data_IF_244770680718
#
_entry.id   IF_244770680718
#
_cell.length_a   1.000
_cell.length_b   1.000
_cell.length_c   1.000
_cell.angle_alpha   90.00
_cell.angle_beta   90.00
_cell.angle_gamma   90.00
#
_symmetry.space_group_name_H-M   'P 1'
#
loop_
_entity.id
_entity.type
_entity.pdbx_description
1 polymer ?
#
# COMPACT_ATOMS: atom_id res chain seq x y z
N UNK A 1 -25.84 0.53 4.96
CA UNK A 1 -25.13 0.53 5.85
C UNK A 1 -23.65 0.10 5.67
N UNK A 2 -22.44 0.89 6.01
CA UNK A 2 -21.43 0.61 5.45
C UNK A 2 -20.65 -0.97 5.60
N UNK A 3 -21.19 -2.15 5.96
CA UNK A 3 -20.42 -3.76 6.19
C UNK A 3 -19.07 -3.25 6.09
N UNK A 4 -18.38 -2.70 5.29
CA UNK A 4 -17.11 -2.70 4.90
C UNK A 4 -16.28 -2.21 6.51
N UNK A 5 -16.70 -1.05 6.73
CA UNK A 5 -16.10 0.01 7.76
C UNK A 5 -16.63 -0.82 8.94
N UNK A 6 -17.75 -1.43 9.04
CA UNK A 6 -17.95 -1.99 10.44
C UNK A 6 -16.79 -3.42 10.86
N UNK A 7 -17.12 -4.03 9.54
CA UNK A 7 -16.02 -5.69 9.53
C UNK A 7 -14.44 -4.97 9.37
N UNK A 8 -13.69 -3.84 9.11
CA UNK A 8 -12.63 -3.55 8.88
C UNK A 8 -12.30 -2.89 11.01
N UNK A 9 -13.31 -2.52 11.76
CA UNK A 9 -13.47 -1.60 13.24
C UNK A 9 -13.52 -3.48 13.87
N UNK A 10 -13.93 -4.41 13.60
CA UNK A 10 -14.30 -5.54 14.13
C UNK A 10 -12.80 -6.70 13.64
N UNK A 11 -12.45 -6.16 12.64
CA UNK A 11 -10.74 -6.93 12.43
C UNK A 11 -9.76 -6.52 13.05
N UNK A 12 -9.68 -5.54 13.41
CA UNK A 12 -8.88 -4.22 14.23
C UNK A 12 -8.88 -4.65 15.39
N UNK A 13 -10.00 -4.84 16.27
CA UNK A 13 -10.17 -5.12 17.23
C UNK A 13 -9.54 -6.30 17.98
N UNK A 14 -9.56 -7.73 16.82
CA UNK A 14 -9.24 -9.00 16.89
C UNK A 14 -8.01 -9.18 16.59
N UNK A 15 -7.11 -8.19 16.06
CA UNK A 15 -5.81 -8.38 15.64
C UNK A 15 -5.65 -6.71 15.10
N UNK A 16 -5.27 -6.27 16.28
CA UNK A 16 -4.61 -5.09 16.20
C UNK A 16 -3.24 -4.50 15.41
N UNK A 17 -2.53 -5.46 15.37
CA UNK A 17 -1.33 -5.57 14.35
C UNK A 17 -1.39 -5.44 13.17
N UNK A 18 -2.51 -5.71 12.01
CA UNK A 18 -2.83 -5.67 10.97
C UNK A 18 -2.73 -3.93 10.66
N UNK A 19 -2.66 -2.66 11.12
CA UNK A 19 -2.76 -1.99 10.84
C UNK A 19 -1.28 -1.08 11.34
N UNK A 20 -0.06 -2.38 11.88
CA UNK A 20 0.89 -1.75 11.62
C UNK A 20 2.17 -2.45 10.34
N UNK A 21 2.60 -0.72 10.32
CA UNK A 21 3.15 -0.56 8.88
C UNK A 21 4.89 -1.54 9.55
N UNK A 22 5.27 -1.65 7.75
CA UNK A 22 6.87 -2.86 8.35
C UNK A 22 7.87 -1.44 7.76
N UNK A 23 7.04 -0.33 7.17
CA UNK A 23 8.31 0.95 7.22
C UNK A 23 7.26 2.23 7.28
N UNK A 24 7.98 3.01 7.67
CA UNK A 24 7.28 4.63 7.74
C UNK A 24 7.87 5.91 7.25
N UNK A 25 7.60 6.87 6.50
CA UNK A 25 8.36 8.09 5.68
C UNK A 25 7.23 9.11 6.41
N UNK A 26 8.05 10.23 6.61
CA UNK A 26 6.79 11.22 6.14
C UNK A 26 6.14 11.77 5.14
N UNK A 27 6.64 11.97 3.97
CA UNK A 27 5.86 12.34 2.93
C UNK A 27 6.18 11.16 1.60
N UNK A 28 5.88 10.73 0.33
CA UNK A 28 5.94 10.19 -0.84
C UNK A 28 7.70 10.57 -1.83
N UNK A 29 7.99 11.60 -0.81
CA UNK A 29 9.13 12.21 -1.58
C UNK A 29 10.55 11.54 -0.62
N UNK A 30 10.20 11.12 0.33
CA UNK A 30 10.66 10.44 1.65
C UNK A 30 11.14 8.77 0.71
N UNK A 31 9.95 7.93 0.13
CA UNK A 31 10.00 6.53 -0.08
C UNK A 31 11.81 6.05 -0.76
N UNK A 32 12.17 5.15 -0.14
CA UNK A 32 13.03 4.75 -0.49
C UNK A 32 13.35 3.96 -2.32
N UNK A 33 13.91 4.38 -2.98
CA UNK A 33 13.74 3.85 -4.24
C UNK A 33 15.38 2.95 -4.64
N UNK A 34 15.09 1.58 -4.81
CA UNK A 34 13.95 0.83 -4.94
C UNK A 34 12.79 0.47 -3.45
N UNK A 35 12.17 0.26 -3.14
CA UNK A 35 11.11 0.14 -1.77
C UNK A 35 12.06 -1.64 -1.51
N UNK A 36 12.53 -2.10 -1.81
CA UNK A 36 13.49 -2.90 -1.16
C UNK A 36 14.24 -2.62 0.16
N UNK A 37 15.47 -1.36 0.03
CA UNK A 37 15.50 -0.64 0.69
C UNK A 37 15.10 -0.32 2.24
N UNK A 38 13.23 0.15 2.15
CA UNK A 38 12.79 0.54 3.10
C UNK A 38 13.12 -0.60 4.32
N UNK A 39 13.09 -1.87 4.00
CA UNK A 39 13.42 -3.06 5.03
C UNK A 39 14.71 -3.53 5.09
N UNK A 40 14.96 -3.53 6.57
CA UNK A 40 16.07 -4.21 6.91
C UNK A 40 16.56 -5.11 6.86
N UNK A 41 17.83 -5.80 6.77
CA UNK A 41 18.36 -7.06 6.69
C UNK A 41 17.68 -7.57 8.50
N UNK A 42 16.86 -9.14 8.27
CA UNK A 42 16.83 -9.49 9.60
C UNK A 42 18.17 -9.86 10.42
N UNK A 43 18.27 -9.49 11.54
CA UNK A 43 19.47 -9.09 12.49
C UNK A 43 19.45 -10.72 12.59
N UNK A 44 20.88 -11.17 12.57
CA UNK A 44 21.14 -12.89 13.23
C UNK A 44 21.57 -13.38 11.57
N UNK A 45 21.04 -13.04 10.80
CA UNK A 45 21.47 -13.96 9.42
C UNK A 45 22.61 -13.39 8.79
N UNK A 46 23.64 -14.10 9.05
CA UNK A 46 25.39 -14.09 8.64
C UNK A 46 25.33 -13.84 6.86
N UNK A 47 23.89 -14.54 6.43
CA UNK A 47 23.83 -14.41 5.09
C UNK A 47 22.21 -13.62 4.81
N UNK A 48 21.52 -13.03 5.54
CA UNK A 48 20.53 -12.39 5.18
C UNK A 48 20.15 -12.16 3.74
N UNK A 49 19.39 -12.58 3.28
CA UNK A 49 18.70 -11.94 1.99
C UNK A 49 18.68 -10.67 2.37
N UNK A 50 18.35 -9.86 1.20
CA UNK A 50 17.73 -8.26 1.01
C UNK A 50 16.53 -8.51 0.60
N UNK A 51 15.25 -8.01 0.95
CA UNK A 51 13.65 -8.05 0.68
C UNK A 51 13.48 -7.99 -1.01
N UNK A 52 12.75 -8.79 -1.18
CA UNK A 52 12.70 -8.85 -3.00
C UNK A 52 11.18 -8.25 -3.18
N UNK A 53 11.48 -6.54 -3.40
CA UNK A 53 10.14 -6.19 -3.67
C UNK A 53 9.81 -6.11 -5.35
N UNK A 54 9.51 -7.03 -5.81
CA UNK A 54 9.19 -7.11 -7.24
C UNK A 54 8.36 -6.01 -8.29
N UNK A 55 7.09 -5.51 -6.81
CA UNK A 55 6.29 -4.64 -7.44
C UNK A 55 5.87 -4.10 -6.82
N UNK A 56 5.03 -2.85 -6.87
CA UNK A 56 4.54 -1.82 -6.13
C UNK A 56 2.94 -1.25 -6.11
N UNK A 57 2.23 -1.83 -5.08
CA UNK A 57 1.10 -0.99 -5.25
C UNK A 57 0.73 0.45 -4.56
N UNK A 58 0.51 1.28 -5.32
CA UNK A 58 0.26 2.67 -4.54
C UNK A 58 -1.32 3.41 -4.92
N UNK A 59 -1.21 3.64 -3.44
CA UNK A 59 -2.80 4.64 -2.97
C UNK A 59 -2.24 6.07 -3.67
N UNK A 60 -3.77 6.83 -4.27
CA UNK A 60 -3.52 7.95 -4.74
C UNK A 60 -4.13 9.02 -3.67
N UNK A 61 -4.89 9.03 -3.10
CA UNK A 61 -5.80 9.87 -2.33
C UNK A 61 -5.01 10.25 -1.44
N UNK A 62 -4.38 11.54 -0.57
CA UNK A 62 -3.41 12.16 0.00
C UNK A 62 -2.42 11.43 0.05
N UNK A 63 -1.90 10.58 -1.02
CA UNK A 63 -0.62 9.96 -1.06
C UNK A 63 0.46 9.95 -2.02
N UNK A 64 0.35 10.39 -3.24
CA UNK A 64 1.18 11.11 -4.35
C UNK A 64 0.48 12.10 -4.64
N UNK A 65 -0.78 12.08 -4.36
CA UNK A 65 -1.82 13.20 -5.39
C UNK A 65 -2.47 13.96 -3.87
N UNK A 66 -2.72 15.21 -4.22
CA UNK A 66 -3.97 15.90 -3.08
C UNK A 66 -5.44 15.16 -3.72
N UNK A 67 -5.88 14.81 -2.26
CA UNK A 67 -7.44 14.36 -2.59
C UNK A 67 -8.26 14.32 -3.51
N UNK A 68 -8.77 13.57 -3.84
CA UNK A 68 -9.96 13.89 -5.25
C UNK A 68 -9.00 14.86 -6.54
N UNK A 69 -7.99 15.06 -6.61
CA UNK A 69 -7.20 15.33 -7.64
C UNK A 69 -6.58 14.16 -8.51
N UNK A 70 -6.74 13.90 -10.06
CA UNK A 70 -5.82 12.90 -11.02
C UNK A 70 -4.79 12.97 -11.23
N UNK A 71 -3.79 13.95 -10.78
CA UNK A 71 -2.51 14.32 -11.21
C UNK A 71 -1.59 14.49 -10.00
N UNK A 72 -0.51 14.01 -10.32
CA UNK A 72 0.33 14.01 -9.26
C UNK A 72 0.66 15.14 -8.71
N UNK A 73 1.21 15.41 -7.02
CA UNK A 73 1.54 16.64 -6.80
C UNK A 73 2.75 17.21 -7.06
N UNK A 74 2.53 18.12 -7.39
CA UNK A 74 3.91 18.50 -8.31
C UNK A 74 5.22 18.53 -7.64
N UNK A 75 5.27 18.68 -6.47
CA UNK A 75 6.79 18.54 -5.67
C UNK A 75 6.65 17.03 -5.55
N UNK A 76 6.21 16.03 -5.87
CA UNK A 76 6.40 14.74 -6.09
C UNK A 76 6.62 14.12 -7.71
N UNK A 77 6.81 14.78 -8.34
CA UNK A 77 6.92 14.25 -9.79
C UNK A 77 7.95 13.88 -10.16
N UNK A 78 9.65 14.69 -10.15
CA UNK A 78 10.72 13.73 -9.58
C UNK A 78 10.63 12.22 -9.36
N UNK A 79 10.12 12.24 -7.86
CA UNK A 79 10.46 11.54 -7.20
C UNK A 79 9.47 9.95 -7.61
N UNK A 80 7.97 10.34 -8.61
CA UNK A 80 7.02 9.69 -9.37
C UNK A 80 7.64 8.71 -10.06
N UNK A 81 8.67 10.05 -11.00
CA UNK A 81 9.58 9.47 -12.22
C UNK A 81 10.43 8.58 -11.98
N UNK A 82 11.51 8.65 -10.52
CA UNK A 82 11.85 8.24 -10.05
C UNK A 82 11.05 6.40 -9.87
N UNK A 83 10.49 6.48 -9.45
CA UNK A 83 9.50 5.00 -9.04
C UNK A 83 9.13 4.50 -10.14
N UNK A 84 8.68 5.09 -11.09
CA UNK A 84 8.49 4.33 -12.61
C UNK A 84 9.57 3.92 -13.06
N UNK A 85 10.40 4.49 -13.14
CA UNK A 85 11.91 3.56 -13.65
C UNK A 85 11.98 2.92 -13.15
N UNK A 86 11.93 2.61 -11.75
CA UNK A 86 12.45 1.69 -10.71
C UNK A 86 11.99 0.58 -10.96
N UNK A 87 9.95 0.46 -11.19
CA UNK A 87 9.17 -0.41 -11.78
C UNK A 87 8.08 0.16 -12.86
N UNK A 88 8.93 -0.42 -13.71
CA UNK A 88 8.55 -0.01 -14.85
C UNK A 88 7.29 -1.43 -15.32
N UNK A 89 6.13 -0.53 -16.70
CA UNK A 89 5.00 -1.61 -16.96
C UNK A 89 4.62 -1.55 -15.86
N UNK A 90 4.16 -3.26 -15.87
CA UNK A 90 2.98 -3.67 -14.78
C UNK A 90 3.34 -4.07 -13.36
N UNK A 91 4.85 -3.54 -12.98
CA UNK A 91 5.47 -3.35 -11.84
C UNK A 91 4.97 -2.75 -10.72
N UNK A 92 4.25 -1.64 -11.14
CA UNK A 92 3.76 -0.35 -10.65
C UNK A 92 1.96 -0.36 -11.23
N UNK A 93 1.19 -0.62 -9.87
CA UNK A 93 -0.05 -0.48 -10.05
C UNK A 93 -0.88 0.47 -8.84
N UNK A 94 -1.55 1.00 -9.37
CA UNK A 94 -2.29 2.09 -8.57
C UNK A 94 -3.58 1.45 -8.16
N UNK A 95 -3.51 1.55 -7.00
CA UNK A 95 -5.12 1.21 -6.09
C UNK A 95 -5.97 2.63 -5.39
N UNK A 96 -7.09 2.56 -5.85
CA UNK A 96 -7.83 3.74 -5.25
C UNK A 96 -8.91 3.57 -4.63
N UNK A 97 -9.70 4.09 -3.48
CA UNK A 97 -11.25 3.92 -3.39
C UNK A 97 -12.01 4.65 -4.02
N UNK A 98 -11.01 5.30 -4.46
CA UNK A 98 -12.14 6.65 -5.83
C UNK A 98 -12.29 6.83 -7.21
N UNK A 99 -11.16 5.65 -7.83
CA UNK A 99 -10.53 5.53 -9.15
C UNK A 99 -10.45 4.10 -9.41
N UNK A 100 -11.48 3.63 -10.20
CA UNK A 100 -10.87 2.01 -10.77
C UNK A 100 -12.04 1.64 -9.64
N UNK A 101 -12.92 1.82 -9.24
CA UNK A 101 -14.23 1.29 -8.26
C UNK A 101 -15.34 1.30 -8.88
N UNK A 102 -16.74 1.24 -8.28
CA UNK A 102 -18.05 1.02 -8.67
C UNK A 102 -18.50 2.31 -8.76
N UNK A 103 -17.66 3.14 -7.34
CA UNK A 103 -18.13 4.84 -7.26
C UNK A 103 -17.69 5.36 -8.81
N UNK A 104 -16.23 4.90 -9.42
CA UNK A 104 -15.90 5.76 -10.57
C UNK A 104 -16.78 5.15 -11.32
N UNK A 105 -17.63 6.36 -12.02
CA UNK A 105 -18.90 5.91 -13.23
C UNK A 105 -18.08 6.02 -14.60
N UNK A 106 -18.30 4.65 -15.07
CA UNK A 106 -17.80 4.79 -16.39
C UNK A 106 -16.76 4.63 -16.14
N UNK A 107 -15.97 4.30 -15.13
CA UNK A 107 -14.61 3.89 -15.09
C UNK A 107 -13.28 5.48 -15.83
N UNK A 108 -14.51 6.74 -15.65
CA UNK A 108 -13.64 7.96 -15.78
C UNK A 108 -12.02 8.56 -14.98
N UNK A 109 -12.82 8.40 -13.91
CA UNK A 109 -11.36 9.05 -13.12
C UNK A 109 -10.23 8.12 -13.09
N UNK A 110 -10.45 6.81 -13.18
CA UNK A 110 -9.59 5.42 -13.53
C UNK A 110 -8.86 5.49 -14.88
N UNK A 111 -9.45 6.34 -15.87
CA UNK A 111 -8.65 6.63 -17.26
C UNK A 111 -8.11 7.90 -17.40
N UNK A 112 -8.57 9.17 -16.92
CA UNK A 112 -7.77 10.32 -16.89
C UNK A 112 -6.51 9.81 -15.72
N UNK A 113 -6.75 9.73 -14.90
CA UNK A 113 -5.24 8.74 -13.90
C UNK A 113 -4.38 8.36 -14.71
N UNK A 114 -4.66 7.06 -15.54
CA UNK A 114 -3.54 5.87 -16.28
C UNK A 114 -3.16 7.24 -17.58
N UNK A 115 -4.24 8.24 -18.46
CA UNK A 115 -3.66 9.14 -18.92
C UNK A 115 -2.55 9.96 -18.49
N UNK A 116 -3.31 10.57 -16.91
CA UNK A 116 -1.64 11.61 -16.58
C UNK A 116 -0.54 11.06 -16.10
N UNK A 117 -0.46 10.00 -15.61
CA UNK A 117 0.78 9.34 -14.89
C UNK A 117 1.24 7.80 -15.61
N UNK A 118 0.55 7.39 -16.50
CA UNK A 118 0.95 6.68 -17.48
C UNK A 118 1.13 5.21 -16.66
N UNK A 119 0.53 5.09 -15.38
CA UNK A 119 0.63 3.99 -14.64
C UNK A 119 -0.98 3.05 -14.68
N UNK A 120 -0.75 1.82 -14.71
CA UNK A 120 -2.09 1.52 -14.44
C UNK A 120 -3.31 1.49 -13.18
N UNK A 121 -4.27 1.46 -13.20
CA UNK A 121 -5.33 1.64 -12.21
C UNK A 121 -6.22 0.60 -12.24
N UNK A 122 -5.80 -0.26 -11.09
CA UNK A 122 -6.85 -1.24 -10.96
C UNK A 122 -7.80 -1.12 -11.16
N UNK A 123 -8.74 -1.79 -11.64
CA UNK A 123 -10.57 -1.56 -11.66
C UNK A 123 -10.57 -2.90 -10.94
N UNK A 124 -11.66 -2.64 -9.77
CA UNK A 124 -11.94 -3.58 -8.86
C UNK A 124 -13.23 -3.09 -7.82
N UNK A 125 -14.44 -3.76 -7.55
CA UNK A 125 -15.53 -3.45 -6.95
C UNK A 125 -15.64 -3.77 -5.45
N UNK A 126 -14.75 -4.58 -4.82
CA UNK A 126 -13.87 -4.44 -3.58
C UNK A 126 -13.65 -3.15 -2.91
N UNK A 127 -14.05 -2.22 -2.45
CA UNK A 127 -12.94 -1.32 -1.58
C UNK A 127 -11.55 -2.15 -0.49
N UNK A 128 -10.16 -0.77 -0.19
CA UNK A 128 -9.46 -1.77 0.23
C UNK A 128 -9.92 -1.39 2.04
N UNK A 129 -9.96 -2.21 2.58
CA UNK A 129 -8.60 -3.26 2.66
C UNK A 129 -8.68 -4.18 1.73
N UNK A 130 -10.12 -4.77 1.39
CA UNK A 130 -10.49 -5.75 0.67
C UNK A 130 -10.30 -6.24 -0.93
N UNK A 131 -9.19 -5.76 -0.94
CA UNK A 131 -9.16 -5.87 -2.86
C UNK A 131 -7.73 -6.76 -2.64
N UNK A 132 -7.49 -7.45 -1.92
CA UNK A 132 -6.33 -8.07 -2.47
C UNK A 132 -6.27 -9.10 -3.21
N UNK A 133 -7.53 -10.01 -2.96
CA UNK A 133 -7.88 -10.74 -4.31
C UNK A 133 -7.53 -10.29 -5.94
N UNK A 134 -7.96 -8.93 -6.28
CA UNK A 134 -7.87 -8.39 -7.09
C UNK A 134 -6.50 -7.82 -6.99
N UNK A 135 -6.11 -7.51 -6.27
CA UNK A 135 -4.62 -7.18 -6.68
C UNK A 135 -3.75 -8.02 -7.18
N UNK A 136 -3.84 -9.26 -6.78
CA UNK A 136 -2.88 -10.82 -6.41
C UNK A 136 -3.36 -11.52 -7.89
N UNK A 137 -4.91 -10.87 -8.75
CA UNK A 137 -5.23 -11.49 -9.88
C UNK A 137 -4.76 -10.83 -11.06
N UNK A 138 -4.80 -9.31 -10.91
CA UNK A 138 -3.84 -8.30 -11.74
C UNK A 138 -2.42 -8.51 -11.62
N UNK A 139 -1.48 -9.00 -10.44
CA UNK A 139 -0.22 -9.71 -11.11
C UNK A 139 0.37 -10.68 -11.42
N UNK A 140 -0.84 -11.99 -11.30
CA UNK A 140 -1.21 -13.20 -12.22
C UNK A 140 -1.44 -13.00 -13.76
N UNK A 141 -2.20 -11.86 -13.92
CA UNK A 141 -2.12 -11.78 -15.39
C UNK A 141 -0.81 -11.23 -16.00
N UNK A 142 0.07 -10.51 -15.05
CA UNK A 142 1.03 -9.36 -15.98
C UNK A 142 2.56 -10.54 -15.32
N UNK A 143 2.82 -11.36 -15.84
CA UNK A 143 4.07 -12.15 -15.66
C UNK A 143 5.29 -11.09 -15.74
N UNK A 144 5.36 -10.61 -16.47
CA UNK A 144 5.91 -9.14 -16.68
C UNK A 144 6.86 -8.65 -15.31
N UNK A 145 5.57 -8.68 -14.29
CA UNK A 145 6.05 -7.91 -13.08
C UNK A 145 6.96 -8.67 -12.39
N UNK A 146 6.80 -10.17 -12.76
CA UNK A 146 7.61 -11.34 -11.99
C UNK A 146 7.44 -11.38 -10.72
N UNK A 147 6.04 -11.18 -10.32
CA UNK A 147 5.25 -11.47 -8.85
C UNK A 147 4.86 -12.95 -9.02
N UNK A 148 5.39 -13.61 -7.68
CA UNK A 148 4.83 -15.07 -7.44
C UNK A 148 4.36 -15.32 -6.42
N UNK A 149 4.48 -14.09 -5.06
CA UNK A 149 4.63 -14.77 -3.89
C UNK A 149 4.31 -12.91 -2.99
N UNK A 150 2.76 -12.60 -2.26
CA UNK A 150 2.73 -11.45 -1.74
C UNK A 150 3.80 -10.84 -0.98
N UNK A 151 5.05 -11.45 -0.53
CA UNK A 151 5.74 -10.65 -0.04
C UNK A 151 6.81 -10.27 -0.95
N UNK A 152 6.79 -10.12 -2.30
CA UNK A 152 7.32 -9.04 -3.06
C UNK A 152 6.74 -8.12 -3.80
N UNK A 153 5.77 -7.81 -3.08
CA UNK A 153 4.98 -6.75 -3.08
C UNK A 153 4.96 -5.98 -2.22
N UNK A 154 5.43 -4.19 -2.27
CA UNK A 154 5.05 -3.39 -1.75
C UNK A 154 3.89 -2.50 -1.34
N UNK A 155 2.89 -2.58 -0.42
CA UNK A 155 1.56 -1.67 -0.78
C UNK A 155 2.50 -0.23 0.10
N UNK A 156 1.86 1.18 -0.53
CA UNK A 156 2.26 2.60 -0.22
C UNK A 156 1.27 2.73 0.05
N UNK A 157 0.65 3.93 0.88
CA UNK A 157 -0.21 4.43 1.40
C UNK A 157 -0.50 5.12 2.20
N UNK A 158 -1.31 5.83 2.79
CA UNK A 158 -1.29 7.32 3.46
C UNK A 158 -2.32 6.72 4.85
N UNK A 159 -3.30 6.09 4.80
CA UNK A 159 -3.93 5.36 5.93
C UNK A 159 -3.41 3.96 6.51
N UNK A 160 -3.64 3.82 8.01
CA UNK A 160 -3.13 2.69 8.47
C UNK A 160 -4.33 1.32 8.75
N UNK A 161 -5.48 2.07 8.50
CA UNK A 161 -6.81 0.78 8.33
C UNK A 161 -7.33 0.46 6.98
N UNK A 162 -6.46 1.24 5.82
CA UNK A 162 -7.04 0.60 4.40
C UNK A 162 -5.46 0.07 3.50
N UNK A 163 -4.49 0.60 3.55
CA UNK A 163 -3.70 0.63 3.00
C UNK A 163 -2.52 -0.47 3.83
N UNK A 164 -2.25 -0.05 4.90
CA UNK A 164 -1.36 -1.25 6.37
C UNK A 164 -2.18 -2.15 6.20
N UNK A 165 -3.56 -2.05 6.39
CA UNK A 165 -4.26 -3.25 6.68
C UNK A 165 -4.32 -4.37 5.62
N UNK A 166 -4.40 -3.44 4.39
CA UNK A 166 -4.46 -4.54 2.87
C UNK A 166 -3.03 -5.41 2.81
N UNK A 167 -2.11 -4.39 2.87
CA UNK A 167 -0.90 -4.88 3.07
C UNK A 167 -0.51 -6.33 4.18
N UNK A 168 -1.04 -5.93 5.26
CA UNK A 168 -0.73 -6.96 6.26
C UNK A 168 -1.74 -8.57 5.69
N UNK A 169 -3.09 -8.28 5.34
CA UNK A 169 -3.57 -9.18 4.97
C UNK A 169 -3.41 -10.07 3.98
N UNK A 170 -2.40 -9.78 2.60
CA UNK A 170 -2.27 -9.53 2.29
C UNK A 170 -0.74 -10.65 1.64
N UNK A 171 -0.08 -10.63 3.04
CA UNK A 171 1.27 -11.11 3.28
C UNK A 171 2.33 -10.41 2.85
N UNK A 172 1.72 -8.88 2.47
CA UNK A 172 2.82 -8.17 2.04
C UNK A 172 3.41 -6.93 2.80
N UNK A 173 4.20 -6.17 2.18
CA UNK A 173 5.08 -5.11 2.71
C UNK A 173 4.28 -3.95 2.80
N UNK A 174 3.80 -3.18 3.76
CA UNK A 174 3.30 -1.95 3.91
C UNK A 174 4.15 -1.12 4.28
N UNK A 175 4.56 -0.17 3.55
CA UNK A 175 4.97 1.56 3.71
C UNK A 175 3.76 2.32 4.34
N UNK A 176 3.85 2.73 5.02
CA UNK A 176 3.23 4.18 5.29
C UNK A 176 3.59 5.78 5.50
N UNK A 177 2.90 6.23 3.97
CA UNK A 177 3.02 7.81 4.06
C UNK A 177 2.16 8.38 5.23
N UNK A 178 3.46 8.79 6.34
CA UNK A 178 2.51 9.19 7.81
C UNK A 178 2.21 10.91 7.40
N UNK A 179 2.47 11.67 6.77
CA UNK A 179 2.08 13.46 6.45
C UNK A 179 1.29 13.36 5.27
N UNK A 180 0.77 12.53 4.39
CA UNK A 180 0.63 12.55 2.90
C UNK A 180 1.30 13.93 2.60
N UNK A 181 -0.11 14.26 1.54
CA UNK A 181 0.08 15.97 0.56
C UNK A 181 -0.85 16.91 1.65
N UNK A 182 -1.67 16.71 2.44
CA UNK A 182 -2.72 17.58 2.84
C UNK A 182 -2.71 17.71 4.21
N UNK A 183 -1.83 16.81 4.77
CA UNK A 183 -1.59 16.72 6.33
C UNK A 183 -2.39 15.44 6.76
N UNK A 184 -2.97 15.47 8.04
CA UNK A 184 -3.64 14.15 8.76
C UNK A 184 -5.08 15.19 9.54
N UNK A 185 -6.03 14.82 8.57
CA UNK A 185 -7.21 14.44 9.34
C UNK A 185 -7.50 14.40 11.21
N UNK A 186 -8.51 14.19 11.24
CA UNK A 186 -8.97 13.75 12.76
C UNK A 186 -9.02 12.34 12.97
N UNK A 187 -9.60 11.17 12.22
CA UNK A 187 -9.44 10.11 12.65
C UNK A 187 -8.25 9.10 12.22
N UNK A 188 -7.20 9.69 11.14
CA UNK A 188 -5.75 9.32 10.88
C UNK A 188 -5.30 9.55 11.85
N UNK A 189 -4.83 11.25 13.03
CA UNK A 189 -4.72 11.54 14.10
C UNK A 189 -5.05 10.08 15.05
N UNK A 190 -6.07 10.02 15.52
CA UNK A 190 -6.66 8.28 16.13
C UNK A 190 -5.68 7.32 15.93
N UNK A 191 -5.31 6.83 14.45
CA UNK A 191 -4.81 5.91 14.35
C UNK A 191 -3.43 5.91 14.23
N UNK A 192 -2.79 7.16 14.35
CA UNK A 192 -1.48 7.61 14.92
C UNK A 192 -0.84 7.04 16.46
N UNK A 193 -2.49 7.73 17.24
CA UNK A 193 -2.20 7.14 18.97
C UNK A 193 -2.01 5.78 18.92
N UNK A 194 -3.74 4.92 18.33
CA UNK A 194 -3.61 3.38 18.14
C UNK A 194 -2.03 2.22 18.04
N UNK A 195 -1.44 2.89 16.68
CA UNK A 195 -0.34 2.94 16.35
C UNK A 195 1.03 2.69 17.27
N UNK A 196 1.06 4.11 18.08
CA UNK A 196 2.20 4.21 18.93
C UNK A 196 2.42 3.82 19.81
N UNK A 197 0.71 3.40 20.40
CA UNK A 197 0.03 2.79 22.05
C UNK A 197 0.79 1.51 21.27
N UNK A 198 0.53 0.48 20.15
CA UNK A 198 1.08 -0.63 20.13
C UNK A 198 2.39 -0.70 19.98
N UNK A 199 3.47 -0.19 19.33
CA UNK A 199 4.35 -0.01 19.43
C UNK A 199 5.36 0.19 20.62
N UNK A 200 4.35 0.78 21.66
CA UNK A 200 5.30 0.59 22.60
C UNK A 200 4.77 -0.30 23.74
N UNK A 201 4.16 -0.96 23.44
CA UNK A 201 3.82 -2.29 24.14
C UNK A 201 4.17 -3.17 23.51
N UNK A 202 5.51 -2.86 22.68
CA UNK A 202 6.26 -4.30 22.06
C UNK A 202 5.61 -5.25 21.01
N UNK A 203 4.28 -4.11 20.33
CA UNK A 203 3.77 -4.97 19.14
C UNK A 203 4.72 -4.96 17.77
N UNK A 204 4.95 -5.69 16.94
CA UNK A 204 5.19 -5.63 15.27
C UNK A 204 4.32 -5.74 14.82
N UNK A 205 4.33 -5.39 13.42
CA UNK A 205 3.89 -5.64 12.29
C UNK A 205 3.97 -7.06 11.75
N UNK A 206 2.92 -7.29 11.38
CA UNK A 206 3.06 -8.92 10.83
C UNK A 206 4.24 -9.10 9.77
N UNK A 207 4.87 -9.81 10.12
CA UNK A 207 6.25 -10.80 9.05
C UNK A 207 5.89 -11.28 7.75
N UNK A 208 6.05 -10.58 6.52
CA UNK A 208 5.38 -11.53 5.68
C UNK A 208 6.03 -12.18 5.01
N UNK A 209 7.32 -12.54 5.41
CA UNK A 209 7.63 -13.84 4.81
C UNK A 209 7.45 -14.90 5.66
N UNK A 210 6.69 -14.82 6.96
CA UNK A 210 6.31 -15.72 7.62
C UNK A 210 4.76 -17.12 7.49
N UNK A 211 4.17 -16.16 6.92
CA UNK A 211 3.04 -16.08 5.96
C UNK A 211 2.78 -17.51 4.93
N UNK A 212 3.66 -17.65 4.66
CA UNK A 212 3.58 -19.24 3.72
C UNK A 212 3.66 -20.51 5.22
N UNK A 213 3.67 -20.53 6.12
CA UNK A 213 3.45 -21.68 7.33
C UNK A 213 1.88 -21.86 7.73
N UNK A 214 0.97 -21.10 7.02
CA UNK A 214 -0.49 -21.37 7.22
C UNK A 214 -1.21 -22.05 6.16
N UNK A 215 -0.68 -22.25 5.06
CA UNK A 215 -1.14 -23.14 3.89
C UNK A 215 -0.70 -24.59 4.19
N UNK A 216 -0.42 -25.04 4.90
CA UNK A 216 -0.63 -26.91 5.61
C UNK A 216 -2.02 -27.33 6.06
#
# INVERSE_FOLDING_TARGET
MNISGTLNVFRLLRDPTLCLPQHTVSTFNHLPIPLSKAFPKKDGAKSGKEVDIRAVVLDKDNCFAVPHANEIHQPYHDHFQRLRQAYPGSKLLIVSNTAGTDSDKEQKQAALLESNTGVKVLRHSTKKPGCQEEVMAYFKQHPDAGVTRPEQIAVVGDRLSTDIMMANMMGSYGVWVRDGVTGRGFFARMEDRLQAFLFRRGYSAPDPSRHNQFNS
#
